data_IF_632610874224
#
_entry.id   IF_632610874224
#
_cell.length_a   1.000
_cell.length_b   1.000
_cell.length_c   1.000
_cell.angle_alpha   90.00
_cell.angle_beta   90.00
_cell.angle_gamma   90.00
#
_symmetry.space_group_name_H-M   'P 1'
#
loop_
_entity.id
_entity.type
_entity.pdbx_description
1 polymer ?
#
# COMPACT_ATOMS: atom_id res chain seq x y z
N UNK A 1 -4.13 -24.02 -13.36
CA UNK A 1 -2.87 -23.08 -13.14
C UNK A 1 -1.87 -23.57 -12.29
N UNK A 2 -0.89 -22.76 -11.88
CA UNK A 2 0.00 -23.12 -10.64
C UNK A 2 -0.74 -21.77 -9.75
N UNK A 3 -0.94 -22.08 -8.77
CA UNK A 3 -1.32 -21.23 -7.60
C UNK A 3 -0.62 -19.60 -7.22
N UNK A 4 0.84 -19.75 -7.39
CA UNK A 4 1.38 -18.91 -7.40
C UNK A 4 1.06 -17.58 -8.83
N UNK A 5 1.48 -18.40 -10.04
CA UNK A 5 1.08 -17.78 -11.13
C UNK A 5 -0.65 -17.44 -11.34
N UNK A 6 -1.80 -17.63 -10.50
CA UNK A 6 -2.77 -17.50 -10.35
C UNK A 6 -2.81 -15.87 -9.70
N UNK A 7 -2.17 -15.94 -8.71
CA UNK A 7 -2.11 -14.91 -7.88
C UNK A 7 -1.77 -13.55 -8.29
N UNK A 8 -0.31 -14.23 -9.29
CA UNK A 8 0.64 -13.12 -9.59
C UNK A 8 -0.54 -12.56 -10.71
N UNK A 9 -1.10 -13.21 -11.45
CA UNK A 9 -2.41 -13.15 -12.68
C UNK A 9 -3.26 -12.32 -12.15
N UNK A 10 -4.30 -12.60 -11.28
CA UNK A 10 -5.35 -12.31 -10.90
C UNK A 10 -5.59 -10.96 -10.00
N UNK A 11 -4.30 -10.68 -9.16
CA UNK A 11 -4.41 -10.00 -8.31
C UNK A 11 -4.63 -8.26 -9.18
N UNK A 12 -5.29 -7.13 -8.29
CA UNK A 12 -5.90 -6.35 -8.81
C UNK A 12 -5.26 -5.53 -7.69
N UNK A 13 -5.16 -3.77 -8.02
CA UNK A 13 -5.42 -2.74 -7.14
C UNK A 13 -6.90 -2.82 -6.55
N UNK A 14 -7.13 -2.99 -5.42
CA UNK A 14 -8.11 -2.45 -4.26
C UNK A 14 -8.27 -1.27 -4.13
N UNK A 15 -9.92 -0.56 -4.06
CA UNK A 15 -9.84 0.76 -3.94
C UNK A 15 -11.22 0.83 -2.82
N UNK A 16 -11.51 -0.07 -2.75
CA UNK A 16 -13.07 -0.37 -2.17
C UNK A 16 -12.57 -1.28 -0.83
N UNK A 17 -13.22 -1.05 0.64
CA UNK A 17 -12.82 -2.43 1.54
C UNK A 17 -13.87 -2.31 2.17
N UNK A 18 -13.94 -3.75 3.16
CA UNK A 18 -15.25 -3.84 3.71
C UNK A 18 -14.79 -3.13 5.20
N UNK A 19 -15.82 -2.45 5.92
CA UNK A 19 -15.53 -1.90 7.58
C UNK A 19 -15.66 -2.88 8.50
N UNK A 20 -14.59 -3.92 8.25
CA UNK A 20 -14.55 -5.09 9.24
C UNK A 20 -12.66 -4.99 9.71
N UNK A 21 -12.68 -5.24 11.03
CA UNK A 21 -11.09 -5.23 11.22
C UNK A 21 -10.64 -6.43 10.43
N UNK A 22 -9.01 -6.57 10.20
CA UNK A 22 -8.37 -7.99 9.69
C UNK A 22 -8.28 -8.77 10.98
N UNK A 23 -8.05 -9.91 10.86
CA UNK A 23 -7.67 -10.44 12.38
C UNK A 23 -6.12 -10.80 12.74
N UNK A 24 -6.03 -10.43 13.47
CA UNK A 24 -4.28 -10.28 13.69
C UNK A 24 -3.12 -11.69 13.11
N UNK A 25 -4.22 -13.19 13.09
CA UNK A 25 -3.55 -13.67 12.88
C UNK A 25 -2.83 -13.56 10.98
N UNK A 26 -3.96 -13.21 10.50
CA UNK A 26 -3.88 -12.66 8.76
C UNK A 26 -2.98 -11.53 8.44
N UNK A 27 -2.94 -10.30 9.64
CA UNK A 27 -1.85 -9.65 9.62
C UNK A 27 -0.21 -10.18 9.81
N UNK A 28 -0.31 -11.43 10.56
CA UNK A 28 0.75 -11.43 10.64
C UNK A 28 1.99 -12.88 9.89
N UNK A 29 0.71 -13.24 8.88
CA UNK A 29 1.18 -14.00 8.00
C UNK A 29 1.38 -13.49 6.47
N UNK A 30 0.52 -12.26 6.62
CA UNK A 30 1.51 -10.92 5.50
C UNK A 30 2.28 -10.56 5.86
N UNK A 31 3.00 -10.14 7.17
CA UNK A 31 4.32 -9.91 7.60
C UNK A 31 5.26 -10.73 7.45
N UNK A 32 4.89 -12.14 8.02
CA UNK A 32 5.79 -13.32 7.60
C UNK A 32 5.82 -13.49 5.98
N UNK A 33 5.23 -13.04 5.10
CA UNK A 33 5.54 -13.61 3.63
C UNK A 33 6.15 -12.55 3.08
N UNK A 34 6.14 -10.99 3.65
CA UNK A 34 6.73 -9.62 3.37
C UNK A 34 8.11 -9.95 4.25
N UNK A 35 8.35 -11.03 4.63
CA UNK A 35 9.97 -10.68 5.04
C UNK A 35 10.52 -12.10 4.77
N UNK A 36 9.71 -12.84 3.78
CA UNK A 36 10.61 -13.61 2.96
C UNK A 36 10.95 -13.44 1.60
N UNK A 37 10.90 -11.60 1.56
CA UNK A 37 11.23 -11.12 0.01
C UNK A 37 12.71 -11.34 0.49
N UNK A 38 13.55 -11.40 -1.23
CA UNK A 38 14.60 -11.03 -1.35
C UNK A 38 15.18 -9.65 -1.14
N UNK A 39 16.50 -9.73 -0.89
CA UNK A 39 17.23 -8.34 -0.50
C UNK A 39 18.27 -8.45 -1.10
N UNK A 40 19.27 -6.85 -1.23
CA UNK A 40 20.65 -6.83 -1.64
C UNK A 40 21.36 -7.52 -0.49
N UNK A 41 21.97 -8.39 -0.70
CA UNK A 41 22.95 -9.10 0.37
C UNK A 41 22.46 -9.81 1.62
N UNK A 42 21.22 -9.94 1.34
CA UNK A 42 20.31 -10.35 2.42
C UNK A 42 20.12 -8.99 3.62
N UNK A 43 20.56 -7.89 3.10
CA UNK A 43 19.91 -6.67 4.04
C UNK A 43 19.00 -6.37 4.71
N UNK A 44 18.10 -7.05 4.37
CA UNK A 44 16.47 -7.00 4.76
C UNK A 44 16.02 -5.62 5.63
N UNK A 45 15.85 -4.45 4.69
CA UNK A 45 16.09 -3.39 5.06
C UNK A 45 15.47 -2.12 5.54
N UNK A 46 14.18 -3.73 5.47
CA UNK A 46 12.60 -2.91 6.21
C UNK A 46 12.11 -3.31 7.70
N UNK A 47 11.24 -2.44 8.05
CA UNK A 47 10.53 -2.38 8.96
C UNK A 47 9.32 -2.26 8.68
N UNK A 48 8.35 -2.96 9.59
CA UNK A 48 6.61 -2.81 9.23
C UNK A 48 6.11 -1.83 10.18
N UNK A 49 5.20 -0.94 9.38
CA UNK A 49 4.11 -0.43 10.80
C UNK A 49 2.99 -0.53 10.64
N UNK A 50 2.49 -1.39 11.29
CA UNK A 50 1.10 -1.86 11.38
C UNK A 50 0.12 -0.75 11.91
N UNK A 51 -0.86 -0.39 11.47
CA UNK A 51 -2.00 0.74 11.85
C UNK A 51 -3.21 0.39 11.32
N UNK A 52 -4.10 0.60 12.51
CA UNK A 52 -5.53 -0.14 12.58
C UNK A 52 -6.09 0.85 12.88
N UNK A 53 -5.77 2.14 14.10
CA UNK A 53 -6.24 2.63 14.66
C UNK A 53 -7.29 3.77 13.74
N UNK A 54 -8.37 3.71 13.69
CA UNK A 54 -9.14 4.92 12.94
C UNK A 54 -8.65 6.32 13.35
N UNK A 55 -8.55 6.58 14.11
CA UNK A 55 -8.29 8.22 14.45
C UNK A 55 -6.78 8.92 14.32
N UNK A 56 -6.45 7.80 14.14
CA UNK A 56 -4.36 7.84 13.10
C UNK A 56 -4.52 7.69 12.27
N UNK A 57 -5.18 6.64 11.60
CA UNK A 57 -5.91 6.48 10.10
C UNK A 57 -5.96 7.53 9.42
N UNK A 58 -6.83 8.78 9.51
CA UNK A 58 -7.93 10.48 9.51
C UNK A 58 -6.22 10.98 9.49
N UNK A 59 -5.68 11.22 10.95
CA UNK A 59 -4.37 12.02 10.82
C UNK A 59 -4.13 11.58 9.43
N UNK A 60 -3.46 10.68 9.57
CA UNK A 60 -2.24 10.23 8.20
C UNK A 60 -2.94 10.23 6.54
N UNK A 61 -4.34 10.55 6.75
CA UNK A 61 -4.82 10.87 5.39
C UNK A 61 -4.64 12.42 5.23
N UNK A 62 -5.40 12.83 6.64
CA UNK A 62 -5.10 14.47 6.31
C UNK A 62 -3.44 15.07 5.87
N UNK A 63 -2.75 14.70 6.22
CA UNK A 63 -1.17 14.68 6.40
C UNK A 63 -0.43 14.26 4.81
N UNK A 64 -0.87 13.32 4.33
CA UNK A 64 -0.68 12.67 2.94
C UNK A 64 -1.50 13.40 1.86
N UNK A 65 -2.50 14.43 2.35
CA UNK A 65 -2.89 14.83 1.04
C UNK A 65 -2.15 16.04 0.13
N UNK A 66 -1.80 17.01 1.03
CA UNK A 66 -0.95 18.04 0.77
C UNK A 66 -0.01 17.78 -0.67
N UNK A 67 0.90 16.30 0.30
CA UNK A 67 2.41 16.20 -0.70
C UNK A 67 1.68 15.74 -1.72
N UNK A 68 0.65 14.66 -1.59
CA UNK A 68 -0.07 13.75 -2.89
C UNK A 68 -0.65 15.00 -4.03
N UNK A 69 -1.08 15.46 -3.56
CA UNK A 69 -1.78 16.64 -4.56
C UNK A 69 -0.97 17.11 -5.29
N UNK A 70 0.57 17.51 -4.68
CA UNK A 70 1.66 18.68 -4.78
C UNK A 70 2.64 17.49 -6.06
N UNK A 71 2.41 16.22 -6.07
CA UNK A 71 2.75 15.10 -6.88
C UNK A 71 2.70 14.38 -7.90
N UNK A 72 0.89 15.34 -8.09
CA UNK A 72 -0.40 15.24 -9.18
C UNK A 72 -0.02 16.34 -9.83
N UNK A 73 0.43 17.45 -9.73
CA UNK A 73 0.60 18.42 -10.21
C UNK A 73 1.09 18.30 -11.51
N UNK A 74 2.35 17.84 -11.93
CA UNK A 74 2.81 17.59 -13.17
C UNK A 74 2.01 16.77 -14.57
N UNK A 75 0.87 15.85 -14.17
CA UNK A 75 -0.31 15.25 -14.91
C UNK A 75 -1.01 16.42 -15.46
N UNK A 76 -1.43 17.21 -14.72
CA UNK A 76 -1.72 18.42 -15.29
C UNK A 76 -2.03 18.53 -16.72
N UNK A 77 -0.90 19.02 -16.83
CA UNK A 77 -0.79 18.95 -18.51
C UNK A 77 -0.17 17.71 -19.53
N UNK A 78 0.14 16.82 -18.47
CA UNK A 78 0.52 15.47 -19.29
C UNK A 78 -0.84 15.06 -19.74
N UNK A 79 -1.73 14.68 -18.81
CA UNK A 79 -2.63 13.96 -19.00
C UNK A 79 -4.12 14.42 -18.16
N UNK A 80 -4.84 15.55 -18.33
CA UNK A 80 -5.69 16.48 -18.22
C UNK A 80 -6.74 16.12 -17.57
N UNK A 81 -6.95 14.56 -18.55
CA UNK A 81 -8.21 14.18 -18.02
C UNK A 81 -8.13 13.34 -16.39
N UNK A 82 -7.17 12.67 -16.88
CA UNK A 82 -6.82 11.59 -15.42
C UNK A 82 -6.17 12.51 -14.57
N UNK A 83 -5.78 13.67 -14.20
CA UNK A 83 -5.48 14.57 -13.66
C UNK A 83 -6.98 14.85 -12.92
N UNK A 84 -7.91 15.26 -13.66
CA UNK A 84 -9.16 16.00 -13.10
C UNK A 84 -9.99 14.53 -12.50
N UNK A 85 -9.80 13.43 -12.90
CA UNK A 85 -10.24 12.24 -12.51
C UNK A 85 -9.78 12.06 -10.98
N UNK A 86 -8.51 12.06 -11.19
CA UNK A 86 -8.33 11.86 -9.41
C UNK A 86 -8.57 13.40 -8.63
N UNK A 87 -8.64 14.72 -9.00
CA UNK A 87 -8.65 15.25 -8.19
C UNK A 87 -9.84 15.43 -8.20
N UNK A 88 -11.18 14.96 -8.60
CA UNK A 88 -12.50 14.80 -8.50
C UNK A 88 -12.53 13.77 -7.36
N UNK A 89 -11.93 12.65 -6.74
CA UNK A 89 -11.67 11.73 -6.05
C UNK A 89 -11.32 11.84 -4.66
N UNK A 90 -10.31 13.16 -4.79
CA UNK A 90 -9.91 14.16 -3.46
C UNK A 90 -10.77 14.82 -2.76
N UNK A 91 -12.02 15.02 -3.79
CA UNK A 91 -13.26 16.14 -3.37
C UNK A 91 -14.40 15.17 -2.99
N UNK A 92 -14.99 14.07 -3.17
CA UNK A 92 -16.12 13.19 -3.41
C UNK A 92 -15.44 11.75 -2.02
N UNK A 93 -14.26 11.83 -1.83
CA UNK A 93 -13.76 10.49 -1.25
C UNK A 93 -13.43 10.85 0.35
N UNK A 94 -13.80 10.94 1.60
CA UNK A 94 -13.30 11.26 3.47
C UNK A 94 -11.95 10.69 3.27
N UNK A 95 -11.40 9.50 2.44
CA UNK A 95 -9.85 9.32 2.50
C UNK A 95 -9.42 8.28 1.26
N UNK A 96 -9.15 9.44 0.36
CA UNK A 96 -8.58 9.78 -1.32
C UNK A 96 -7.25 8.99 -1.36
N UNK A 97 -6.66 8.57 0.05
CA UNK A 97 -5.46 8.13 0.29
C UNK A 97 -5.43 6.64 0.43
N UNK A 98 -5.91 5.96 1.46
CA UNK A 98 -6.13 4.61 1.55
C UNK A 98 -7.27 4.24 1.85
N UNK A 99 -8.09 4.66 1.16
CA UNK A 99 -9.13 4.45 0.78
C UNK A 99 -10.28 3.41 2.04
N UNK A 100 -10.15 4.25 2.93
CA UNK A 100 -10.68 3.47 4.37
C UNK A 100 -10.49 2.00 4.87
N UNK A 101 -9.55 1.67 3.81
CA UNK A 101 -8.78 0.11 4.61
C UNK A 101 -8.63 0.35 6.30
N UNK A 102 -9.02 -1.08 6.67
CA UNK A 102 -9.04 -1.99 7.58
C UNK A 102 -7.66 -1.07 8.86
N UNK A 103 -6.81 -1.68 7.57
CA UNK A 103 -5.33 -1.47 8.09
C UNK A 103 -4.34 -1.08 6.82
N UNK A 104 -3.14 -0.38 7.63
CA UNK A 104 -2.47 0.27 7.01
C UNK A 104 -0.81 -0.58 7.17
N UNK A 105 -0.28 -0.85 6.25
CA UNK A 105 0.88 -1.66 6.64
C UNK A 105 1.82 -0.51 5.64
N UNK A 106 2.40 0.01 6.74
CA UNK A 106 3.70 0.75 5.94
C UNK A 106 5.21 0.01 5.85
N UNK A 107 6.04 0.00 4.61
CA UNK A 107 7.37 -0.36 4.36
C UNK A 107 8.09 0.70 4.81
N UNK A 108 8.99 0.86 6.05
CA UNK A 108 9.89 1.65 5.90
C UNK A 108 11.31 1.00 5.63
N UNK A 109 12.27 1.92 4.90
CA UNK A 109 13.33 1.41 4.44
C UNK A 109 14.68 2.11 4.93
N UNK A 110 15.66 1.57 5.48
CA UNK A 110 16.69 2.49 5.98
C UNK A 110 18.44 1.96 5.23
N UNK A 111 18.78 2.80 4.57
CA UNK A 111 20.18 2.11 4.09
C UNK A 111 20.17 1.86 2.66
N UNK A 112 21.64 1.47 2.13
CA UNK A 112 21.68 1.17 0.64
C UNK A 112 20.36 0.85 0.12
N UNK A 113 20.41 -0.34 0.13
CA UNK A 113 19.51 -0.91 -0.90
C UNK A 113 18.26 -1.05 -0.27
N UNK A 114 17.54 -0.40 0.24
CA UNK A 114 16.49 0.01 0.47
C UNK A 114 15.33 0.19 -0.25
N UNK A 115 15.45 1.31 -1.48
CA UNK A 115 14.72 1.64 -2.68
C UNK A 115 14.50 0.32 -3.38
N UNK A 116 15.37 -0.56 -3.44
CA UNK A 116 15.25 -1.78 -4.19
C UNK A 116 14.65 -2.76 -3.46
N UNK A 117 14.90 -3.19 -2.58
CA UNK A 117 14.65 -4.16 -1.88
C UNK A 117 13.08 -4.23 -0.72
N UNK A 118 12.56 -2.95 -0.31
CA UNK A 118 11.21 -2.95 0.03
C UNK A 118 10.16 -3.03 -0.61
N UNK A 119 10.35 -2.73 -2.25
CA UNK A 119 9.62 -3.26 -3.30
C UNK A 119 8.86 -4.24 -3.30
N UNK A 120 10.13 -5.25 -3.15
CA UNK A 120 9.97 -6.63 -3.28
C UNK A 120 9.14 -7.33 -1.68
N UNK A 121 9.45 -6.76 -0.47
CA UNK A 121 8.27 -6.99 0.32
C UNK A 121 7.12 -6.37 0.11
N UNK A 122 6.72 -4.97 -0.37
CA UNK A 122 5.72 -4.38 -0.61
C UNK A 122 4.50 -5.77 -1.63
N UNK A 123 5.13 -6.14 -2.77
CA UNK A 123 4.68 -7.27 -3.60
C UNK A 123 4.32 -8.92 -2.84
N UNK A 124 5.50 -9.16 -1.91
CA UNK A 124 5.28 -10.18 -1.28
C UNK A 124 3.65 -9.99 -0.38
N UNK A 125 3.48 -8.96 0.01
CA UNK A 125 2.20 -8.88 0.98
C UNK A 125 1.17 -8.49 -0.04
N UNK A 126 1.36 -7.42 -1.16
CA UNK A 126 -0.05 -7.77 -1.95
C UNK A 126 -0.52 -9.06 -2.56
N UNK A 127 0.69 -10.07 -2.56
CA UNK A 127 0.12 -11.20 -3.12
C UNK A 127 -0.74 -12.40 -1.98
N UNK A 128 0.42 -11.95 -0.45
CA UNK A 128 0.51 -12.93 0.46
C UNK A 128 -1.51 -12.05 0.87
N UNK A 129 -1.93 -10.96 0.68
CA UNK A 129 -2.78 -10.51 1.17
C UNK A 129 -4.67 -11.20 0.11
N UNK A 130 -3.57 -10.97 -0.91
CA UNK A 130 -4.63 -11.56 -2.17
C UNK A 130 -4.95 -13.19 -2.19
N UNK A 131 -4.35 -13.68 -1.58
CA UNK A 131 -4.17 -15.22 -1.38
C UNK A 131 -4.84 -15.80 -0.43
N UNK A 132 -5.12 -14.21 0.85
CA UNK A 132 -5.75 -14.76 2.11
C UNK A 132 -7.25 -14.21 2.47
#
# INVERSE_FOLDING_TARGET
>A
MNPVLKAIAERRAVRSYESKPVPREIINKIIEAANQAPSAMNSQPWRFVIVEDKEFHRELTEAAIPNSKKRLEPFKDIDPERYQSIMKRYEELEDPIYYSAPVIIFVIGSGQFADLSCPLACENIMLGAYSL
#
